data_IF_656613405859
#
_entry.id   IF_656613405859
#
_cell.length_a   1.000
_cell.length_b   1.000
_cell.length_c   1.000
_cell.angle_alpha   90.00
_cell.angle_beta   90.00
_cell.angle_gamma   90.00
#
_symmetry.space_group_name_H-M   'P 1'
#
loop_
_entity.id
_entity.type
_entity.pdbx_description
1 polymer ?
#
# COMPACT_ATOMS: atom_id res chain seq x y z
N UNK A 1 -9.53 -17.37 -11.83
CA UNK A 1 -10.30 -16.18 -10.73
C UNK A 1 -10.63 -17.50 -9.50
N UNK A 2 -11.30 -18.36 -9.84
CA UNK A 2 -11.57 -18.86 -8.45
C UNK A 2 -10.40 -19.98 -7.46
N UNK A 3 -9.59 -20.26 -8.42
CA UNK A 3 -8.46 -21.67 -7.84
C UNK A 3 -7.39 -20.42 -6.97
N UNK A 4 -7.38 -18.86 -7.24
CA UNK A 4 -6.67 -18.16 -6.31
C UNK A 4 -7.34 -18.07 -4.91
N UNK A 5 -9.20 -18.00 -5.16
CA UNK A 5 -9.67 -17.63 -3.63
C UNK A 5 -9.61 -18.92 -2.88
N UNK A 6 -9.91 -19.78 -3.67
CA UNK A 6 -9.95 -21.04 -2.70
C UNK A 6 -8.37 -21.27 -2.35
N UNK A 7 -7.66 -21.29 -2.70
CA UNK A 7 -5.96 -20.81 -2.05
C UNK A 7 -6.03 -20.52 -0.40
N UNK A 8 -6.47 -18.68 -0.72
CA UNK A 8 -6.28 -17.72 0.11
C UNK A 8 -7.36 -17.98 1.21
N UNK A 9 -8.41 -19.09 1.22
CA UNK A 9 -9.64 -19.38 2.44
C UNK A 9 -8.61 -20.80 3.06
N UNK A 10 -8.64 -21.53 2.04
CA UNK A 10 -7.28 -22.70 2.82
C UNK A 10 -6.24 -22.34 3.55
N UNK A 11 -5.80 -21.49 3.13
CA UNK A 11 -4.85 -20.51 4.07
C UNK A 11 -5.24 -19.96 5.06
N UNK A 12 -6.35 -18.95 5.16
CA UNK A 12 -6.93 -18.68 6.49
C UNK A 12 -7.36 -19.54 7.29
N UNK A 13 -8.04 -20.61 6.71
CA UNK A 13 -8.15 -21.81 7.99
C UNK A 13 -7.48 -22.42 8.50
N UNK A 14 -5.80 -22.07 7.97
CA UNK A 14 -4.52 -22.88 8.75
C UNK A 14 -4.09 -21.21 9.57
N UNK A 15 -3.91 -20.29 9.09
CA UNK A 15 -3.77 -18.82 10.26
C UNK A 15 -4.90 -17.79 9.79
N UNK A 16 -5.55 -17.50 11.10
CA UNK A 16 -6.10 -17.00 10.92
C UNK A 16 -6.27 -15.03 10.35
N UNK A 17 -6.85 -14.65 9.45
CA UNK A 17 -6.54 -13.47 8.97
C UNK A 17 -7.03 -12.60 9.59
N UNK A 18 -5.79 -12.01 9.59
CA UNK A 18 -5.44 -9.90 10.07
C UNK A 18 -6.48 -9.38 9.66
N UNK A 19 -6.96 -9.29 8.41
CA UNK A 19 -8.25 -8.67 8.14
C UNK A 19 -9.47 -9.23 7.66
N UNK A 20 -10.32 -8.90 8.97
CA UNK A 20 -11.80 -9.73 8.23
C UNK A 20 -12.52 -8.54 7.50
N UNK A 21 -13.74 -9.24 6.53
CA UNK A 21 -14.95 -8.53 5.97
C UNK A 21 -15.92 -8.54 6.98
N UNK A 22 -17.13 -7.42 7.29
CA UNK A 22 -18.57 -7.96 8.27
C UNK A 22 -19.00 -9.21 8.11
N UNK A 23 -18.40 -10.17 6.98
CA UNK A 23 -18.90 -11.25 7.07
C UNK A 23 -17.70 -12.21 6.62
N UNK A 24 -17.01 -11.80 7.94
CA UNK A 24 -16.13 -13.09 8.39
C UNK A 24 -14.88 -13.41 7.72
N UNK A 25 -15.07 -13.43 5.99
CA UNK A 25 -14.56 -14.14 5.08
C UNK A 25 -13.32 -12.74 5.40
N UNK A 26 -11.93 -13.55 4.60
CA UNK A 26 -10.91 -12.63 4.73
C UNK A 26 -10.72 -11.45 3.62
N UNK A 27 -10.05 -10.52 3.89
CA UNK A 27 -10.30 -9.05 2.87
C UNK A 27 -9.02 -9.33 1.39
N UNK A 28 -9.34 -9.54 0.93
CA UNK A 28 -8.89 -9.18 -0.54
C UNK A 28 -8.38 -8.08 -0.63
N UNK A 29 -7.29 -7.73 -1.85
CA UNK A 29 -7.22 -7.00 -2.47
C UNK A 29 -7.82 -5.99 -3.04
N UNK A 30 -8.83 -6.76 -3.58
CA UNK A 30 -10.49 -6.38 -4.40
C UNK A 30 -10.87 -5.27 -3.55
N UNK A 31 -11.45 -6.26 -1.93
CA UNK A 31 -12.22 -5.75 -0.57
C UNK A 31 -11.86 -4.60 -0.63
N UNK A 32 -10.11 -4.58 -0.17
CA UNK A 32 -9.87 -2.94 0.28
C UNK A 32 -9.59 -1.93 -0.67
N UNK A 33 -9.36 -2.35 -1.89
CA UNK A 33 -9.83 -1.19 -3.05
C UNK A 33 -10.92 -0.63 -2.99
N UNK A 34 -11.94 -1.87 -3.10
CA UNK A 34 -13.30 -0.90 -3.10
C UNK A 34 -13.80 -0.31 -1.82
N UNK A 35 -13.71 -0.81 -0.87
CA UNK A 35 -14.10 0.14 0.76
C UNK A 35 -12.97 1.48 0.64
N UNK A 36 -11.87 1.26 0.00
CA UNK A 36 -10.79 3.00 -0.36
C UNK A 36 -11.92 3.48 -1.68
N UNK A 37 -12.54 3.26 -2.73
CA UNK A 37 -13.26 3.78 -3.63
C UNK A 37 -14.38 4.48 -2.46
N UNK A 38 -14.91 4.02 -1.68
CA UNK A 38 -16.11 4.22 -1.59
C UNK A 38 -15.57 5.40 0.00
N UNK A 39 -14.50 5.23 0.22
CA UNK A 39 -13.60 6.23 1.39
C UNK A 39 -13.73 7.54 0.12
N UNK A 40 -13.35 7.38 -0.89
CA UNK A 40 -12.69 8.27 -1.74
C UNK A 40 -14.44 9.67 -2.57
N UNK A 41 -15.31 8.74 -2.45
CA UNK A 41 -16.78 8.89 -3.33
C UNK A 41 -17.16 9.98 -1.79
N UNK A 42 -16.83 9.53 -0.56
CA UNK A 42 -17.73 10.05 0.48
C UNK A 42 -16.62 11.32 1.07
N UNK A 43 -15.09 11.33 0.39
CA UNK A 43 -14.30 12.66 0.48
C UNK A 43 -14.79 13.63 -0.62
N UNK A 44 -15.06 12.80 -2.08
CA UNK A 44 -15.80 14.18 -2.72
C UNK A 44 -16.80 14.40 -2.64
N UNK A 45 -17.73 13.93 -2.09
CA UNK A 45 -18.79 14.40 -1.77
C UNK A 45 -18.98 15.46 -0.67
N UNK A 46 -17.71 15.25 0.23
CA UNK A 46 -17.65 16.34 1.26
C UNK A 46 -17.45 17.87 0.65
N UNK A 47 -16.68 18.15 -0.73
CA UNK A 47 -17.08 18.91 -1.37
C UNK A 47 -15.48 19.31 -1.62
N UNK A 48 -14.50 17.66 -1.58
CA UNK A 48 -12.90 17.65 -1.23
C UNK A 48 -12.95 17.52 -2.81
N UNK A 49 -11.53 18.09 -3.52
CA UNK A 49 -11.24 17.12 -4.53
C UNK A 49 -10.30 16.25 -4.29
N UNK A 50 -10.62 14.96 -4.35
CA UNK A 50 -9.45 13.71 -4.12
C UNK A 50 -9.89 12.74 -5.18
N UNK A 51 -8.65 12.82 -5.97
CA UNK A 51 -8.25 12.14 -7.42
C UNK A 51 -7.08 10.87 -6.69
N UNK A 52 -7.28 10.49 -5.51
CA UNK A 52 -6.50 9.87 -5.66
C UNK A 52 -6.60 8.09 -5.36
N UNK A 53 -5.66 7.17 -5.85
CA UNK A 53 -6.01 6.04 -5.83
C UNK A 53 -5.39 5.43 -4.79
N UNK A 54 -5.55 3.91 -4.61
CA UNK A 54 -4.86 3.06 -3.26
C UNK A 54 -3.98 2.81 -3.03
N UNK A 55 -3.27 3.21 -4.83
CA UNK A 55 -1.62 2.75 -4.85
C UNK A 55 -0.53 3.91 -4.38
N UNK A 56 -1.62 5.69 -4.16
CA UNK A 56 -1.21 6.37 -4.38
C UNK A 56 -0.92 6.80 -2.67
N UNK A 57 -1.20 5.64 -1.75
CA UNK A 57 -1.03 5.97 -0.45
C UNK A 57 0.44 5.43 0.15
N UNK A 58 0.97 3.90 -0.69
CA UNK A 58 2.11 3.61 -1.05
C UNK A 58 3.04 4.28 -1.68
N UNK A 59 3.15 5.29 -2.28
CA UNK A 59 4.02 6.78 -2.73
C UNK A 59 4.07 7.74 -1.77
N UNK A 60 2.95 8.16 -0.82
CA UNK A 60 2.86 9.74 0.03
C UNK A 60 4.06 8.51 0.97
N UNK A 61 4.33 7.39 1.41
CA UNK A 61 4.58 7.02 2.88
C UNK A 61 6.20 6.86 1.99
N UNK A 62 6.33 6.43 0.83
CA UNK A 62 7.71 6.14 0.34
C UNK A 62 8.46 7.90 0.64
N UNK A 63 7.35 8.54 0.09
CA UNK A 63 8.37 10.09 0.15
C UNK A 63 8.14 10.65 1.64
N UNK A 64 7.79 10.28 2.38
CA UNK A 64 7.62 10.81 3.56
C UNK A 64 8.61 10.29 4.45
N UNK A 65 8.91 9.06 4.01
CA UNK A 65 9.86 7.99 5.04
C UNK A 65 11.16 8.25 4.47
N UNK A 66 11.17 8.59 2.95
CA UNK A 66 12.77 8.90 2.43
C UNK A 66 13.25 10.26 3.08
N UNK A 67 12.24 11.11 3.27
CA UNK A 67 12.71 12.25 3.48
C UNK A 67 12.89 12.06 5.24
N UNK A 68 12.24 11.47 5.78
CA UNK A 68 12.07 11.28 7.22
C UNK A 68 13.77 10.50 7.63
N UNK A 69 14.38 9.53 6.65
CA UNK A 69 15.60 8.97 6.71
C UNK A 69 16.83 10.09 6.30
N UNK A 70 16.86 10.98 5.26
CA UNK A 70 17.58 11.70 5.10
C UNK A 70 17.54 12.79 5.83
N UNK A 71 16.36 13.62 6.51
CA UNK A 71 16.54 14.28 7.57
C UNK A 71 17.35 13.77 8.92
N UNK A 72 17.54 12.39 8.88
CA UNK A 72 17.87 11.67 10.01
C UNK A 72 19.45 11.62 10.09
N UNK A 73 20.16 11.86 8.77
CA UNK A 73 21.30 12.20 8.24
C UNK A 73 22.05 10.59 7.70
N UNK A 74 20.58 9.63 6.66
CA UNK A 74 21.28 8.70 6.26
C UNK A 74 21.40 8.60 5.08
N UNK A 75 22.55 8.50 4.69
CA UNK A 75 23.14 8.06 3.33
C UNK A 75 22.26 7.85 2.42
N UNK A 76 21.80 8.96 0.92
CA UNK A 76 20.96 8.53 0.38
C UNK A 76 20.40 7.20 -0.34
N UNK A 77 21.72 6.24 -0.34
CA UNK A 77 21.60 4.91 -1.39
C UNK A 77 21.57 3.94 0.17
N UNK A 78 21.60 4.41 1.53
CA UNK A 78 21.34 3.64 2.02
C UNK A 78 20.00 3.57 2.57
N UNK A 79 19.22 5.14 2.40
CA UNK A 79 17.59 5.60 2.94
C UNK A 79 16.48 4.77 2.04
N UNK A 80 17.76 4.93 0.48
CA UNK A 80 16.81 4.16 -0.61
C UNK A 80 16.73 2.83 -0.71
N UNK A 81 17.51 2.02 -0.16
CA UNK A 81 17.63 0.54 0.03
C UNK A 81 17.30 0.02 0.93
N UNK A 82 16.76 0.90 2.46
CA UNK A 82 15.94 0.21 3.26
C UNK A 82 14.56 0.90 3.11
N UNK A 83 14.16 1.60 2.88
CA UNK A 83 12.69 1.82 1.99
C UNK A 83 12.42 0.95 0.84
N UNK A 84 13.42 0.35 0.24
CA UNK A 84 12.74 -1.07 -1.27
C UNK A 84 12.46 -1.93 -0.14
N UNK A 85 13.38 -2.30 0.84
CA UNK A 85 13.55 -3.52 1.32
C UNK A 85 11.76 -3.44 2.31
N UNK A 86 11.40 -2.59 3.10
CA UNK A 86 10.43 -2.29 4.00
C UNK A 86 9.19 -2.31 2.86
N UNK A 87 9.63 -2.15 1.77
CA UNK A 87 8.55 -2.14 0.45
C UNK A 87 7.97 -3.65 0.01
N UNK A 88 9.30 -4.34 -0.36
CA UNK A 88 9.10 -5.62 -0.34
C UNK A 88 9.47 -5.62 -2.11
N UNK A 89 9.87 -4.65 -2.76
CA UNK A 89 10.08 -4.30 -3.94
C UNK A 89 11.67 -4.63 -4.47
N UNK A 90 11.95 -5.94 -5.41
CA UNK A 90 13.06 -6.47 -5.75
C UNK A 90 13.58 -5.81 -6.70
N UNK A 91 13.23 -4.51 -7.65
CA UNK A 91 13.74 -4.51 -8.07
C UNK A 91 14.03 -2.71 -8.04
N UNK A 92 15.18 -2.18 -7.80
CA UNK A 92 16.02 -0.72 -7.95
C UNK A 92 14.99 0.41 -8.86
N UNK A 93 14.34 -0.43 -9.98
CA UNK A 93 13.22 0.16 -10.88
C UNK A 93 12.96 1.22 -10.75
N UNK A 94 11.71 0.76 -9.69
CA UNK A 94 10.28 1.60 -9.59
C UNK A 94 10.76 2.15 -8.47
N UNK A 95 11.83 2.48 -7.63
CA UNK A 95 12.09 3.31 -6.75
C UNK A 95 12.62 4.66 -6.73
N UNK A 96 13.46 5.14 -8.34
CA UNK A 96 13.93 5.88 -8.69
C UNK A 96 12.74 6.80 -8.96
N UNK A 97 11.43 7.05 -9.37
CA UNK A 97 10.52 7.63 -9.29
C UNK A 97 10.19 8.53 -8.30
N UNK A 98 10.55 8.27 -7.14
CA UNK A 98 10.41 9.01 -5.75
C UNK A 98 11.37 9.83 -5.46
N UNK A 99 12.78 9.60 -6.13
CA UNK A 99 13.82 10.71 -6.24
C UNK A 99 13.13 12.10 -7.14
N UNK A 100 12.60 11.70 -7.82
CA UNK A 100 11.85 12.80 -8.58
C UNK A 100 11.26 14.15 -8.24
N UNK A 101 10.44 13.76 -7.09
CA UNK A 101 9.61 14.27 -6.33
C UNK A 101 10.35 15.23 -5.15
N UNK A 102 11.76 14.76 -4.99
CA UNK A 102 12.74 15.54 -3.49
C UNK A 102 13.16 16.75 -4.29
#
# INVERSE_FOLDING_TARGET
SDKIRSESLVSAIQNEPLFISQQGSPCTPQSTGARFGELRKEIINSGIAFDHKFHDLRCSYATYRLYSLLTAGIEPADALSLLMQWMGHKNESTTGKYLRYL
#
